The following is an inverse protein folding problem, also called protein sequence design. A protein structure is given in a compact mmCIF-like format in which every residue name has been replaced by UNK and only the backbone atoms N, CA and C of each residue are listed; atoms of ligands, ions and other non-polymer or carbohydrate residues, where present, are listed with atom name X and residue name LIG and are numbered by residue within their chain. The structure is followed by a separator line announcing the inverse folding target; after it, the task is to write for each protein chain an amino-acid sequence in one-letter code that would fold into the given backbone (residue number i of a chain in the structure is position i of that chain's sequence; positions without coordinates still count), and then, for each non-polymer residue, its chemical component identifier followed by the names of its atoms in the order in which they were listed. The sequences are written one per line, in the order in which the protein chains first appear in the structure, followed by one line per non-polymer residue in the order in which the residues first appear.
data_IF_177849693883
#
_entry.id   IF_177849693883
#
_cell.length_a   1.000
_cell.length_b   1.000
_cell.length_c   1.000
_cell.angle_alpha   90.00
_cell.angle_beta   90.00
_cell.angle_gamma   90.00
#
_symmetry.space_group_name_H-M   'P 1'
#
loop_
_entity.id
_entity.type
_entity.pdbx_description
1 polymer ?
#
# COMPACT_ATOMS: atom_id res chain seq x y z
N UNK A 1 -9.44 -1.32 -1.30
CA UNK A 1 -8.52 -2.36 -1.28
C UNK A 1 -7.02 -1.50 -1.99
N UNK A 2 -6.70 -0.85 -0.96
CA UNK A 2 -4.93 -0.25 -1.54
C UNK A 2 -3.79 -1.22 -1.08
N UNK A 3 -4.21 -1.53 0.33
CA UNK A 3 -3.36 -2.39 1.32
C UNK A 3 -2.94 -3.53 0.56
N UNK A 4 -3.70 -4.38 -0.03
CA UNK A 4 -3.07 -5.80 -0.75
C UNK A 4 -2.32 -5.04 -2.01
N UNK A 5 -2.52 -4.18 -2.76
CA UNK A 5 -2.05 -3.61 -4.07
C UNK A 5 -0.69 -2.97 -3.60
N UNK A 6 -0.70 -2.47 -2.49
CA UNK A 6 0.82 -1.73 -1.97
C UNK A 6 1.69 -3.18 -1.64
N UNK A 7 0.42 -3.86 -1.29
CA UNK A 7 1.55 -5.19 -0.65
C UNK A 7 2.45 -6.45 -2.03
N UNK A 8 1.73 -5.86 -3.20
CA UNK A 8 1.43 -7.07 -4.09
C UNK A 8 2.05 -6.02 -5.46
N UNK A 9 3.15 -5.53 -5.81
CA UNK A 9 3.56 -4.57 -6.66
C UNK A 9 3.46 -4.89 -8.42
N UNK A 10 2.97 -6.57 -8.46
CA UNK A 10 2.49 -6.77 -9.67
C UNK A 10 1.36 -6.85 -10.08
N UNK A 11 0.38 -7.10 -8.76
CA UNK A 11 -1.19 -6.45 -8.93
C UNK A 11 -1.43 -5.60 -9.82
N UNK A 12 -2.09 -5.96 -10.67
CA UNK A 12 -3.17 -5.09 -11.76
C UNK A 12 -4.48 -4.74 -11.10
N UNK A 13 -4.97 -3.26 -10.57
CA UNK A 13 -6.38 -3.12 -10.30
C UNK A 13 -7.26 -2.92 -11.45
N UNK A 14 -8.33 -3.72 -10.75
CA UNK A 14 -9.32 -3.60 -12.22
C UNK A 14 -10.53 -2.62 -11.26
N UNK A 15 -11.70 -2.58 -11.91
CA UNK A 15 -12.94 -2.18 -11.93
C UNK A 15 -13.85 -2.92 -11.21
N UNK A 16 -14.34 -2.46 -10.10
CA UNK A 16 -15.44 -3.43 -9.58
C UNK A 16 -16.31 -4.19 -10.41
N UNK A 17 -16.23 -5.80 -10.95
CA UNK A 17 -16.98 -6.56 -11.46
C UNK A 17 -18.63 -6.17 -11.18
N UNK A 18 -19.60 -6.38 -11.84
CA UNK A 18 -21.04 -6.18 -11.77
C UNK A 18 -21.01 -7.52 -11.29
N UNK A 19 -22.09 -7.66 -10.01
CA UNK A 19 -22.50 -8.88 -9.42
C UNK A 19 -23.00 -10.06 -10.15
N UNK A 20 -24.17 -9.26 -11.39
CA UNK A 20 -24.86 -10.62 -12.04
C UNK A 20 -23.98 -11.23 -12.92
N UNK A 21 -22.18 -10.58 -13.23
CA UNK A 21 -21.85 -11.11 -14.29
C UNK A 21 -20.49 -12.40 -13.68
N UNK A 22 -20.93 -13.47 -14.56
CA UNK A 22 -20.31 -14.91 -14.59
C UNK A 22 -19.10 -14.57 -13.98
N UNK A 23 -18.54 -15.51 -13.13
CA UNK A 23 -16.93 -15.81 -12.96
C UNK A 23 -15.91 -16.01 -14.21
N UNK A 24 -16.38 -16.22 -15.47
CA UNK A 24 -15.70 -17.07 -16.71
C UNK A 24 -15.23 -15.19 -17.13
N UNK A 25 -16.22 -13.91 -16.80
CA UNK A 25 -15.53 -12.66 -17.29
C UNK A 25 -14.20 -12.43 -16.79
N UNK A 26 -14.06 -13.14 -15.28
CA UNK A 26 -12.14 -12.79 -14.95
C UNK A 26 -11.30 -13.62 -15.49
N UNK A 27 -12.01 -14.43 -16.45
CA UNK A 27 -10.40 -14.74 -17.46
C UNK A 27 -10.11 -14.30 -18.19
N UNK A 28 -11.26 -13.78 -18.83
CA UNK A 28 -10.75 -12.29 -20.25
C UNK A 28 -10.31 -11.09 -20.04
N UNK A 29 -10.82 -10.82 -18.47
CA UNK A 29 -10.30 -9.38 -17.76
C UNK A 29 -8.56 -10.12 -17.39
N UNK A 30 -8.13 -10.96 -17.13
CA UNK A 30 -6.82 -11.71 -16.91
C UNK A 30 -6.19 -11.85 -18.33
N UNK A 31 -6.62 -12.21 -19.28
CA UNK A 31 -6.19 -12.27 -20.56
C UNK A 31 -5.91 -11.00 -21.48
N UNK A 32 -6.71 -10.31 -20.97
CA UNK A 32 -6.49 -8.44 -21.92
C UNK A 32 -5.27 -8.35 -21.06
N UNK A 33 -5.39 -8.33 -19.52
CA UNK A 33 -4.18 -7.89 -18.47
C UNK A 33 -2.71 -8.78 -18.70
N UNK A 34 -2.96 -9.57 -19.33
CA UNK A 34 -1.66 -10.82 -19.91
C UNK A 34 -1.12 -11.08 -17.83
N UNK A 35 -2.65 -11.63 -17.50
CA UNK A 35 -2.10 -11.73 -16.13
C UNK A 35 -2.46 -13.33 -15.39
N UNK A 36 -1.54 -13.94 -15.07
CA UNK A 36 -1.75 -15.59 -14.96
C UNK A 36 -2.37 -15.60 -13.52
N UNK A 37 -3.01 -15.10 -12.97
CA UNK A 37 -3.38 -15.10 -11.62
C UNK A 37 -4.48 -13.82 -11.12
N UNK A 38 -5.71 -14.43 -10.51
CA UNK A 38 -6.55 -13.48 -10.02
C UNK A 38 -6.93 -13.76 -9.14
N UNK A 39 -7.27 -12.76 -8.32
CA UNK A 39 -7.90 -12.22 -7.19
C UNK A 39 -9.25 -11.32 -7.00
N UNK A 40 -10.35 -12.35 -6.77
CA UNK A 40 -11.45 -11.10 -6.50
C UNK A 40 -11.86 -11.61 -5.43
N UNK A 41 -12.11 -10.28 -5.33
CA UNK A 41 -12.62 -10.49 -3.72
C UNK A 41 -14.64 -10.06 -3.53
N UNK A 42 -15.20 -11.10 -3.46
CA UNK A 42 -16.63 -11.10 -3.10
C UNK A 42 -17.06 -10.93 -2.10
N UNK A 43 -18.07 -9.39 -2.17
CA UNK A 43 -18.76 -9.15 -0.62
C UNK A 43 -20.40 -9.89 -0.87
N UNK A 44 -21.16 -10.16 0.04
CA UNK A 44 -22.23 -10.73 0.34
C UNK A 44 -23.08 -9.84 1.34
N UNK A 45 -24.03 -9.69 1.01
CA UNK A 45 -25.18 -8.22 2.21
C UNK A 45 -23.78 -7.66 2.88
N UNK A 46 -23.04 -7.22 2.23
CA UNK A 46 -21.94 -6.25 3.22
C UNK A 46 -21.29 -7.03 4.41
N UNK A 47 -21.67 -8.04 4.61
CA UNK A 47 -21.24 -9.24 5.97
C UNK A 47 -20.38 -10.18 5.55
N UNK A 48 -20.30 -10.98 4.39
CA UNK A 48 -19.31 -12.00 4.58
C UNK A 48 -18.65 -11.31 3.20
N UNK A 49 -16.65 -11.45 3.89
CA UNK A 49 -16.63 -11.41 2.22
C UNK A 49 -15.40 -12.73 1.64
N UNK A 50 -15.86 -13.41 0.70
CA UNK A 50 -14.96 -14.53 0.27
C UNK A 50 -13.93 -14.03 -1.00
N UNK A 51 -12.72 -14.63 -1.13
CA UNK A 51 -11.44 -14.60 -1.61
C UNK A 51 -10.95 -15.65 -2.65
N UNK A 52 -11.45 -14.95 -4.12
CA UNK A 52 -11.09 -16.20 -4.95
C UNK A 52 -9.67 -15.72 -5.43
N UNK A 53 -9.44 -17.02 -5.24
CA UNK A 53 -7.95 -17.35 -5.98
C UNK A 53 -7.56 -17.92 -7.19
N UNK A 54 -7.14 -17.87 -8.23
CA UNK A 54 -7.35 -18.81 -9.39
C UNK A 54 -6.25 -18.56 -9.86
N UNK A 55 -5.46 -19.68 -11.15
CA UNK A 55 -4.75 -19.43 -12.01
C UNK A 55 -5.52 -19.97 -13.23
N UNK A 56 -5.24 -18.89 -14.05
CA UNK A 56 -6.31 -18.69 -15.32
C UNK A 56 -5.82 -19.52 -16.16
N UNK A 57 -5.08 -19.74 -16.96
CA UNK A 57 -4.57 -21.37 -17.55
C UNK A 57 -5.27 -22.54 -17.54
N UNK A 58 -5.05 -23.51 -16.21
CA UNK A 58 -5.29 -24.44 -15.79
C UNK A 58 -5.78 -24.90 -14.67
N UNK A 59 -6.28 -23.58 -13.97
CA UNK A 59 -6.74 -24.06 -12.18
C UNK A 59 -5.45 -24.38 -11.45
N UNK A 60 -5.76 -24.26 -10.29
CA UNK A 60 -6.81 -24.72 -9.77
C UNK A 60 -7.12 -22.78 -8.78
N UNK A 61 -9.14 -23.16 -8.74
CA UNK A 61 -8.92 -22.45 -8.15
C UNK A 61 -9.50 -22.48 -6.67
N UNK A 62 -9.42 -21.31 -5.63
CA UNK A 62 -9.76 -21.68 -4.25
C UNK A 62 -10.69 -20.81 -3.57
N UNK A 63 -11.58 -20.78 -3.13
CA UNK A 63 -12.34 -20.18 -2.33
C UNK A 63 -12.26 -20.01 -1.00
N UNK A 64 -12.16 -18.99 -0.33
CA UNK A 64 -11.69 -18.63 1.08
C UNK A 64 -12.59 -17.48 1.70
N UNK A 65 -13.41 -18.36 3.04
CA UNK A 65 -14.03 -17.13 3.53
C UNK A 65 -13.23 -16.39 4.68
N UNK A 66 -13.26 -15.05 4.34
CA UNK A 66 -12.33 -14.45 4.98
C UNK A 66 -13.07 -13.53 6.27
N UNK A 67 -12.24 -13.88 7.61
CA UNK A 67 -12.55 -13.17 8.62
C UNK A 67 -11.52 -11.85 9.12
N UNK A 68 -11.83 -11.08 10.31
CA UNK A 68 -11.31 -10.54 11.38
C UNK A 68 -10.19 -9.52 10.28
N UNK A 69 -10.74 -9.38 9.19
CA UNK A 69 -10.35 -8.19 8.31
C UNK A 69 -9.86 -6.90 9.26
N UNK A 70 -8.20 -6.37 9.13
CA UNK A 70 -7.75 -5.13 9.88
C UNK A 70 -7.07 -4.58 8.93
N UNK A 71 -7.50 -3.59 8.61
CA UNK A 71 -6.46 -2.36 7.98
C UNK A 71 -5.40 -1.81 8.51
N UNK A 72 -4.36 -1.98 7.30
CA UNK A 72 -3.24 -1.24 7.63
C UNK A 72 -2.71 0.22 8.71
N UNK A 73 -3.97 1.07 8.43
CA UNK A 73 -3.98 2.04 9.12
C UNK A 73 -4.46 1.31 10.67
N UNK A 74 -5.30 0.58 11.04
CA UNK A 74 -5.34 0.58 12.25
C UNK A 74 -4.09 -0.40 13.60
N UNK A 75 -3.75 -1.02 12.21
CA UNK A 75 -2.65 -1.92 13.12
C UNK A 75 -1.22 -1.32 12.84
N UNK A 76 -1.45 0.07 12.76
CA UNK A 76 0.10 0.61 12.69
C UNK A 76 1.60 0.30 12.19
N UNK A 77 1.08 -1.07 11.37
CA UNK A 77 1.92 -1.58 10.31
C UNK A 77 2.29 -0.59 9.54
N UNK A 78 3.16 -0.12 9.62
CA UNK A 78 3.94 0.53 8.69
C UNK A 78 4.66 -0.03 7.64
N UNK A 79 3.97 -0.63 6.93
CA UNK A 79 4.76 -1.69 6.16
C UNK A 79 5.88 -0.59 5.35
N UNK A 80 7.04 -0.61 5.05
CA UNK A 80 8.15 0.35 4.71
C UNK A 80 7.71 1.51 3.37
N UNK A 81 6.97 2.71 3.52
CA UNK A 81 6.55 3.25 3.00
C UNK A 81 7.66 4.86 2.68
N UNK A 82 8.21 3.60 1.33
CA UNK A 82 9.79 4.52 1.15
C UNK A 82 9.15 6.32 0.99
N UNK A 83 7.90 6.65 0.78
CA UNK A 83 7.50 7.97 0.60
C UNK A 83 7.15 8.28 2.23
N UNK A 84 7.13 8.08 3.15
CA UNK A 84 7.39 7.66 4.99
C UNK A 84 8.73 8.12 4.99
N UNK A 85 9.55 7.59 4.81
CA UNK A 85 10.83 7.79 4.62
C UNK A 85 11.42 8.81 4.42
N UNK A 86 11.26 9.01 3.07
CA UNK A 86 11.54 10.08 2.59
C UNK A 86 11.55 11.69 3.15
N UNK A 87 9.87 11.41 3.93
CA UNK A 87 9.33 12.93 4.47
C UNK A 87 10.11 12.66 5.50
N UNK A 88 10.25 11.70 6.40
CA UNK A 88 10.77 11.51 7.84
C UNK A 88 12.85 12.11 7.69
N UNK A 89 13.07 11.63 6.52
CA UNK A 89 14.48 11.79 6.27
C UNK A 89 14.75 13.60 5.82
N UNK A 90 13.45 14.32 5.14
CA UNK A 90 13.59 15.38 4.98
C UNK A 90 13.19 15.94 5.95
N UNK A 91 12.54 15.66 6.82
CA UNK A 91 11.79 16.35 8.45
C UNK A 91 13.64 16.46 9.10
N UNK A 92 14.12 15.44 9.67
CA UNK A 92 15.32 15.42 10.07
C UNK A 92 16.48 16.35 9.23
N UNK A 93 16.31 16.16 8.13
CA UNK A 93 17.35 16.86 7.45
C UNK A 93 17.25 18.66 7.80
N UNK A 94 16.16 19.44 7.82
CA UNK A 94 15.64 20.27 8.02
C UNK A 94 15.79 20.48 9.64
N UNK A 95 15.31 19.70 10.58
CA UNK A 95 15.72 19.85 11.89
C UNK A 95 17.68 19.87 12.03
N UNK A 96 18.53 19.20 11.55
CA UNK A 96 19.74 19.25 11.95
C UNK A 96 20.51 20.60 11.45
N UNK A 97 19.52 21.10 9.89
CA UNK A 97 20.16 22.21 9.42
C UNK A 97 19.81 23.45 10.77
N UNK A 98 19.18 23.64 11.31
CA UNK A 98 18.19 24.48 12.11
C UNK A 98 19.46 24.39 13.46
N UNK A 99 19.48 23.40 14.26
CA UNK A 99 20.87 23.37 14.90
C UNK A 99 21.91 23.69 14.67
N UNK A 100 22.61 23.10 13.29
CA UNK A 100 23.69 23.80 12.80
C UNK A 100 23.78 25.41 12.47
N UNK A 101 23.10 25.78 12.19
CA UNK A 101 22.79 27.24 11.94
C UNK A 101 22.44 28.00 13.52
N UNK A 102 21.81 27.68 14.50
CA UNK A 102 21.74 28.30 15.70
C UNK A 102 22.93 27.82 16.21
N UNK A 103 23.92 26.69 16.10
CA UNK A 103 25.28 26.72 16.62
C UNK A 103 26.20 27.80 16.20
N UNK A 104 26.47 27.96 14.71
CA UNK A 104 27.09 29.20 13.67
C UNK A 104 26.63 30.22 14.67
N UNK A 105 25.49 30.67 14.90
CA UNK A 105 24.89 31.89 15.15
C UNK A 105 25.69 32.22 16.74
N UNK A 106 25.51 31.27 17.39
CA UNK A 106 25.94 31.51 19.05
C UNK A 106 27.13 31.59 18.64
N UNK A 107 28.10 30.84 18.02
CA UNK A 107 29.76 31.15 17.75
C UNK A 107 30.15 32.43 17.15
N UNK A 108 29.40 33.02 16.27
CA UNK A 108 29.25 34.36 16.15
C UNK A 108 29.33 35.09 16.84
N UNK A 109 28.07 35.14 17.69
CA UNK A 109 27.67 36.60 19.19
C UNK A 109 28.89 36.34 19.86
N UNK A 110 29.74 34.85 20.47
CA UNK A 110 30.41 34.66 21.18
C UNK A 110 31.62 35.00 20.89
N UNK A 111 32.14 35.26 19.19
CA UNK A 111 33.33 36.17 19.22
C UNK A 111 33.10 38.01 19.22
N UNK A 112 32.20 38.21 18.59
CA UNK A 112 32.01 39.92 18.90
C UNK A 112 32.11 40.18 20.41
N UNK A 113 31.26 39.52 21.49
CA UNK A 113 31.30 40.28 22.42
C UNK A 113 33.19 40.05 22.94
N UNK A 114 34.08 39.49 22.32
CA UNK A 114 35.70 39.46 22.88
C UNK A 114 36.74 40.37 22.11
N UNK A 115 36.09 41.16 20.95
CA UNK A 115 36.93 42.64 20.75
C UNK A 115 35.95 43.84 21.03
#
# INVERSE_FOLDING_TARGET
MKDVKDLLPHAKGDSKLDQQKSLKALNEIAEMKNCTKVMYFESRKRKDTYLWMSNVEKGPSIKFLVHNVHTMKELKIYARNVEDEKEMKKKLKMKKNHIQNGKRFFKRKKKRNRS
#
